data_IF_774380325024
#
_entry.id   IF_774380325024
#
_cell.length_a   1.000
_cell.length_b   1.000
_cell.length_c   1.000
_cell.angle_alpha   90.00
_cell.angle_beta   90.00
_cell.angle_gamma   90.00
#
_symmetry.space_group_name_H-M   'P 1'
#
loop_
_entity.id
_entity.type
_entity.pdbx_description
1 polymer ?
2 non-polymer ?
3 water ?
#
# COMPACT_ATOMS: atom_id res chain seq x y z
N UNK A 12 -17.96 -3.26 15.02
CA UNK A 12 -17.96 -4.08 16.23
C UNK A 12 -17.30 -3.34 17.40
N UNK A 13 -17.99 -3.31 18.53
CA UNK A 13 -17.48 -2.69 19.75
C UNK A 13 -16.76 -3.76 20.56
N UNK A 14 -15.49 -3.52 20.88
CA UNK A 14 -14.68 -4.46 21.66
C UNK A 14 -14.55 -3.94 23.08
N UNK A 15 -14.60 -4.87 24.06
CA UNK A 15 -14.44 -4.38 25.42
C UNK A 15 -12.97 -4.31 25.80
N UNK A 16 -12.57 -3.26 26.54
CA UNK A 16 -11.16 -3.13 26.95
C UNK A 16 -10.61 -4.35 27.65
N UNK A 17 -11.45 -5.10 28.36
CA UNK A 17 -10.94 -6.28 29.06
C UNK A 17 -10.54 -7.39 28.09
N UNK A 18 -10.98 -7.31 26.85
CA UNK A 18 -10.63 -8.29 25.84
C UNK A 18 -9.33 -7.98 25.11
N UNK A 19 -8.67 -6.86 25.44
CA UNK A 19 -7.51 -6.36 24.72
C UNK A 19 -6.35 -6.26 25.68
N UNK A 20 -5.21 -6.87 25.33
CA UNK A 20 -3.96 -6.64 26.05
C UNK A 20 -2.90 -6.14 25.08
N UNK A 21 -2.28 -5.02 25.43
CA UNK A 21 -1.20 -4.45 24.63
C UNK A 21 0.14 -4.99 25.12
N UNK A 22 1.04 -5.25 24.19
CA UNK A 22 2.36 -5.71 24.53
C UNK A 22 3.45 -4.77 24.03
N UNK A 23 3.70 -4.81 22.72
CA UNK A 23 4.77 -4.04 22.12
C UNK A 23 4.24 -2.73 21.55
N UNK A 24 5.09 -1.70 21.59
CA UNK A 24 4.90 -0.56 20.72
C UNK A 24 5.53 -0.89 19.38
N UNK A 25 4.81 -0.63 18.29
CA UNK A 25 5.31 -0.92 16.95
C UNK A 25 5.24 0.29 16.04
N UNK A 26 4.83 1.44 16.53
CA UNK A 26 4.75 2.64 15.69
C UNK A 26 4.11 3.79 16.45
N UNK A 27 3.91 4.88 15.71
CA UNK A 27 3.31 6.09 16.25
C UNK A 27 2.04 6.44 15.48
N UNK A 28 1.15 7.20 16.14
CA UNK A 28 -0.14 7.50 15.56
C UNK A 28 -0.44 8.98 15.44
N UNK A 29 -1.68 9.31 15.04
CA UNK A 29 -2.08 10.72 14.96
C UNK A 29 -1.92 11.41 16.31
N UNK A 30 -2.33 10.73 17.38
CA UNK A 30 -2.23 11.24 18.74
C UNK A 30 -2.28 10.01 19.63
N UNK A 31 -1.35 9.10 19.43
CA UNK A 31 -1.38 7.83 20.13
C UNK A 31 -0.22 6.96 19.70
N UNK A 32 -0.23 5.75 20.22
CA UNK A 32 0.76 4.76 19.87
C UNK A 32 0.08 3.63 19.13
N UNK A 33 0.87 2.92 18.32
CA UNK A 33 0.43 1.67 17.72
C UNK A 33 1.10 0.54 18.47
N UNK A 34 0.31 -0.45 18.87
CA UNK A 34 0.76 -1.57 19.65
C UNK A 34 0.48 -2.87 18.92
N UNK A 35 1.24 -3.89 19.28
CA UNK A 35 0.83 -5.27 19.04
C UNK A 35 0.24 -5.80 20.34
N UNK A 36 -0.63 -6.78 20.23
CA UNK A 36 -1.21 -7.35 21.42
C UNK A 36 -2.09 -8.55 21.10
N UNK A 37 -2.97 -8.85 22.05
CA UNK A 37 -3.83 -10.02 21.95
C UNK A 37 -5.28 -9.63 22.22
N UNK A 38 -6.18 -10.23 21.42
CA UNK A 38 -7.61 -9.99 21.45
C UNK A 38 -8.36 -11.29 21.74
N UNK A 39 -9.35 -11.21 22.62
CA UNK A 39 -10.09 -12.37 23.12
C UNK A 39 -11.40 -12.52 22.36
N UNK A 40 -11.70 -13.74 21.90
CA UNK A 40 -13.02 -14.10 21.38
C UNK A 40 -13.07 -15.59 21.02
N UNK A 45 -7.52 -19.54 20.94
CA UNK A 45 -7.76 -18.67 22.09
C UNK A 45 -7.68 -17.18 21.73
N UNK A 46 -6.55 -16.52 21.93
CA UNK A 46 -6.47 -15.08 21.72
C UNK A 46 -5.76 -14.75 20.40
N UNK A 47 -6.54 -14.23 19.46
CA UNK A 47 -6.08 -13.69 18.18
C UNK A 47 -5.00 -12.66 18.44
N UNK A 48 -3.89 -12.65 17.69
CA UNK A 48 -2.98 -11.50 17.76
C UNK A 48 -3.55 -10.35 16.96
N UNK A 49 -3.29 -9.12 17.43
CA UNK A 49 -3.91 -7.93 16.84
C UNK A 49 -2.95 -6.75 16.88
N UNK A 50 -3.26 -5.75 16.08
CA UNK A 50 -2.60 -4.45 16.15
C UNK A 50 -3.62 -3.42 16.62
N UNK A 51 -3.15 -2.48 17.43
CA UNK A 51 -4.01 -1.59 18.21
C UNK A 51 -3.52 -0.16 17.99
N UNK A 52 -4.38 0.69 17.47
CA UNK A 52 -4.10 2.12 17.33
C UNK A 52 -4.92 2.88 18.36
N UNK A 53 -4.26 3.66 19.21
CA UNK A 53 -4.92 4.32 20.33
C UNK A 53 -5.08 5.80 20.04
N UNK A 54 -6.06 6.40 20.70
CA UNK A 54 -6.28 7.84 20.66
C UNK A 54 -6.18 8.36 22.09
N UNK A 55 -5.03 8.96 22.41
CA UNK A 55 -4.71 9.26 23.80
C UNK A 55 -5.42 10.51 24.27
N UNK A 56 -5.56 10.63 25.59
CA UNK A 56 -6.32 11.72 26.21
C UNK A 56 -5.77 13.08 25.80
N UNK A 57 -6.68 14.00 25.55
CA UNK A 57 -6.36 15.31 25.03
C UNK A 57 -6.41 15.42 23.53
N UNK A 58 -6.85 14.35 22.86
CA UNK A 58 -7.08 14.43 21.42
C UNK A 58 -8.10 15.54 21.14
N UNK A 59 -8.04 16.07 19.93
CA UNK A 59 -8.90 17.17 19.55
C UNK A 59 -10.21 16.64 18.99
N UNK A 60 -11.18 17.55 18.87
CA UNK A 60 -12.40 17.24 18.15
C UNK A 60 -12.11 16.70 16.75
N UNK A 61 -11.30 17.43 15.99
CA UNK A 61 -10.93 16.99 14.64
C UNK A 61 -10.27 15.62 14.67
N UNK A 62 -9.33 15.41 15.60
CA UNK A 62 -8.69 14.10 15.71
C UNK A 62 -9.71 13.02 16.03
N UNK A 63 -10.65 13.29 16.93
CA UNK A 63 -11.70 12.32 17.24
C UNK A 63 -12.51 11.99 15.99
N UNK A 64 -12.85 13.00 15.20
CA UNK A 64 -13.63 12.75 13.98
C UNK A 64 -12.84 11.89 13.01
N UNK A 65 -11.55 12.20 12.82
CA UNK A 65 -10.75 11.41 11.89
C UNK A 65 -10.55 9.98 12.40
N UNK A 66 -10.42 9.82 13.72
CA UNK A 66 -10.18 8.51 14.31
C UNK A 66 -11.41 7.62 14.18
N UNK A 67 -12.57 8.10 14.65
CA UNK A 67 -13.76 7.27 14.55
C UNK A 67 -14.27 7.19 13.12
N UNK A 68 -14.00 8.20 12.30
CA UNK A 68 -14.30 8.08 10.88
C UNK A 68 -13.48 6.98 10.24
N UNK A 69 -12.18 6.95 10.53
CA UNK A 69 -11.33 5.87 10.05
C UNK A 69 -11.84 4.51 10.53
N UNK A 70 -12.20 4.41 11.81
CA UNK A 70 -12.73 3.16 12.33
C UNK A 70 -13.98 2.75 11.57
N UNK A 71 -14.86 3.72 11.28
CA UNK A 71 -16.09 3.41 10.59
C UNK A 71 -15.86 2.92 9.17
N UNK A 72 -14.99 3.60 8.44
CA UNK A 72 -14.75 3.15 7.08
C UNK A 72 -14.08 1.81 7.06
N UNK A 73 -13.15 1.58 7.95
CA UNK A 73 -12.55 0.26 8.03
C UNK A 73 -13.60 -0.79 8.35
N UNK A 74 -14.53 -0.48 9.24
CA UNK A 74 -15.60 -1.42 9.54
C UNK A 74 -16.51 -1.71 8.37
N UNK A 75 -16.75 -0.72 7.50
CA UNK A 75 -17.54 -0.99 6.32
C UNK A 75 -16.74 -1.69 5.22
N UNK A 76 -15.42 -1.65 5.28
CA UNK A 76 -14.66 -2.39 4.28
C UNK A 76 -14.67 -3.88 4.64
N UNK A 77 -14.85 -4.71 3.62
CA UNK A 77 -14.80 -6.16 3.80
C UNK A 77 -14.25 -6.75 2.49
N UNK A 78 -12.95 -6.94 2.44
CA UNK A 78 -12.32 -7.40 1.21
C UNK A 78 -11.01 -8.10 1.58
N UNK A 79 -10.67 -9.14 0.81
CA UNK A 79 -9.51 -9.98 1.07
C UNK A 79 -8.22 -9.16 1.15
N UNK A 80 -8.11 -8.12 0.34
CA UNK A 80 -6.89 -7.34 0.28
C UNK A 80 -6.99 -6.00 0.96
N UNK A 81 -7.84 -5.88 1.97
CA UNK A 81 -7.96 -4.67 2.76
C UNK A 81 -7.84 -5.06 4.22
N UNK A 82 -7.00 -4.35 4.97
CA UNK A 82 -6.77 -4.66 6.37
C UNK A 82 -8.11 -4.82 7.07
N UNK A 83 -8.27 -5.91 7.80
CA UNK A 83 -9.52 -6.22 8.44
C UNK A 83 -9.64 -5.60 9.81
N UNK A 84 -10.70 -4.84 10.01
CA UNK A 84 -10.97 -4.26 11.31
C UNK A 84 -11.54 -5.34 12.22
N UNK A 85 -10.76 -5.73 13.23
CA UNK A 85 -11.30 -6.60 14.27
C UNK A 85 -12.38 -5.88 15.06
N UNK A 86 -12.09 -4.68 15.53
CA UNK A 86 -13.12 -3.95 16.24
C UNK A 86 -12.62 -2.59 16.65
N UNK A 87 -13.45 -1.91 17.40
CA UNK A 87 -13.14 -0.59 17.92
C UNK A 87 -13.45 -0.62 19.40
N UNK A 88 -12.75 0.21 20.15
CA UNK A 88 -13.19 0.62 21.47
C UNK A 88 -13.45 2.11 21.38
N UNK A 89 -14.73 2.49 21.42
CA UNK A 89 -15.11 3.89 21.39
C UNK A 89 -15.78 4.34 22.69
N UNK A 90 -16.36 3.43 23.46
CA UNK A 90 -17.05 3.81 24.69
C UNK A 90 -16.10 3.94 25.87
N UNK A 91 -14.84 3.56 25.73
CA UNK A 91 -13.88 3.64 26.81
C UNK A 91 -12.60 4.31 26.33
N UNK A 92 -11.86 4.89 27.27
CA UNK A 92 -10.64 5.62 26.94
C UNK A 92 -9.41 4.88 27.46
N UNK A 93 -8.34 4.80 26.66
CA UNK A 93 -8.23 5.43 25.34
C UNK A 93 -9.04 4.70 24.26
N UNK A 94 -9.51 5.45 23.28
CA UNK A 94 -10.18 4.84 22.15
C UNK A 94 -9.18 4.05 21.32
N UNK A 95 -9.67 3.00 20.67
CA UNK A 95 -8.77 2.08 20.00
C UNK A 95 -9.39 1.62 18.68
N UNK A 96 -8.51 1.42 17.71
CA UNK A 96 -8.81 0.70 16.48
C UNK A 96 -8.02 -0.60 16.50
N UNK A 97 -8.69 -1.72 16.35
CA UNK A 97 -8.05 -3.01 16.48
C UNK A 97 -8.23 -3.75 15.16
N UNK A 98 -7.11 -4.11 14.56
CA UNK A 98 -7.09 -4.85 13.31
C UNK A 98 -6.43 -6.20 13.53
N UNK A 99 -6.67 -7.11 12.57
CA UNK A 99 -5.86 -8.31 12.47
C UNK A 99 -4.38 -7.94 12.50
N UNK A 100 -3.57 -8.80 13.09
CA UNK A 100 -2.13 -8.59 13.06
C UNK A 100 -1.58 -9.26 11.81
N UNK A 101 -0.68 -8.58 11.13
CA UNK A 101 -0.09 -9.08 9.90
C UNK A 101 1.37 -9.39 10.18
N UNK A 102 1.67 -10.67 10.21
CA UNK A 102 2.90 -11.20 10.81
C UNK A 102 4.14 -10.63 10.12
N UNK A 103 4.06 -10.50 8.81
CA UNK A 103 5.21 -10.12 8.00
C UNK A 103 5.39 -8.62 7.90
N UNK A 104 4.48 -7.83 8.51
CA UNK A 104 4.49 -6.38 8.58
C UNK A 104 4.45 -5.72 7.20
N UNK A 105 4.96 -4.49 7.15
CA UNK A 105 4.84 -3.69 5.94
C UNK A 105 5.63 -4.27 4.77
N UNK A 106 5.04 -4.15 3.58
CA UNK A 106 5.58 -4.73 2.36
C UNK A 106 6.93 -4.13 1.96
N UNK A 107 7.12 -2.83 2.17
CA UNK A 107 8.39 -2.28 1.70
C UNK A 107 9.56 -2.89 2.46
N UNK A 108 9.44 -2.94 3.79
CA UNK A 108 10.48 -3.51 4.63
C UNK A 108 10.63 -5.01 4.35
N UNK A 109 9.49 -5.69 4.23
CA UNK A 109 9.42 -7.10 3.91
C UNK A 109 10.19 -7.42 2.64
N UNK A 110 9.92 -6.69 1.54
CA UNK A 110 10.64 -7.01 0.31
C UNK A 110 12.13 -6.66 0.44
N UNK A 111 12.45 -5.61 1.17
CA UNK A 111 13.88 -5.26 1.31
C UNK A 111 14.64 -6.27 2.14
N UNK A 112 13.94 -7.03 2.99
CA UNK A 112 14.56 -8.01 3.86
C UNK A 112 14.57 -9.40 3.25
N UNK A 113 14.04 -9.53 2.05
CA UNK A 113 13.84 -10.80 1.37
C UNK A 113 14.19 -10.66 -0.10
N UNK A 114 15.22 -9.88 -0.38
CA UNK A 114 15.59 -9.55 -1.75
C UNK A 114 15.89 -10.81 -2.55
N UNK A 115 15.17 -10.97 -3.66
CA UNK A 115 15.31 -12.08 -4.58
C UNK A 115 14.69 -13.40 -4.14
N UNK A 116 14.05 -13.48 -2.98
CA UNK A 116 13.57 -14.77 -2.50
C UNK A 116 12.24 -15.21 -3.11
N UNK A 117 11.63 -14.44 -3.99
CA UNK A 117 10.29 -14.74 -4.51
C UNK A 117 10.32 -14.90 -6.02
N UNK A 118 9.39 -15.68 -6.54
CA UNK A 118 9.28 -15.84 -7.97
C UNK A 118 8.56 -14.63 -8.57
N UNK A 119 8.70 -14.47 -9.89
CA UNK A 119 7.96 -13.39 -10.54
C UNK A 119 6.46 -13.64 -10.36
N UNK A 120 6.03 -14.90 -10.35
CA UNK A 120 4.61 -15.14 -10.15
C UNK A 120 4.17 -14.73 -8.74
N UNK A 121 5.00 -14.98 -7.71
CA UNK A 121 4.65 -14.52 -6.37
C UNK A 121 4.55 -12.99 -6.32
N UNK A 122 5.48 -12.30 -6.96
CA UNK A 122 5.47 -10.84 -6.94
C UNK A 122 4.23 -10.30 -7.64
N UNK A 123 3.99 -10.78 -8.87
CA UNK A 123 2.84 -10.33 -9.63
C UNK A 123 1.55 -10.67 -8.89
N UNK A 124 1.53 -11.77 -8.14
CA UNK A 124 0.35 -12.06 -7.34
C UNK A 124 0.17 -11.09 -6.20
N UNK A 125 1.26 -10.66 -5.60
CA UNK A 125 1.14 -9.61 -4.58
C UNK A 125 0.58 -8.34 -5.20
N UNK A 126 0.91 -8.08 -6.46
CA UNK A 126 0.40 -6.89 -7.14
C UNK A 126 -1.06 -7.04 -7.51
N UNK A 127 -1.48 -8.23 -7.94
CA UNK A 127 -2.90 -8.44 -8.18
C UNK A 127 -3.69 -8.20 -6.91
N UNK A 128 -3.22 -8.74 -5.80
CA UNK A 128 -3.91 -8.53 -4.54
C UNK A 128 -4.06 -7.06 -4.20
N UNK A 129 -2.94 -6.31 -4.25
CA UNK A 129 -3.03 -4.90 -3.93
C UNK A 129 -4.00 -4.20 -4.86
N UNK A 130 -3.92 -4.50 -6.15
CA UNK A 130 -4.77 -3.83 -7.10
C UNK A 130 -6.22 -4.20 -6.87
N UNK A 131 -6.50 -5.41 -6.38
CA UNK A 131 -7.87 -5.78 -6.08
C UNK A 131 -8.39 -4.98 -4.89
N UNK A 132 -7.58 -4.87 -3.83
CA UNK A 132 -7.98 -4.04 -2.71
C UNK A 132 -8.17 -2.59 -3.14
N UNK A 133 -7.31 -2.09 -4.04
CA UNK A 133 -7.45 -0.71 -4.52
C UNK A 133 -8.70 -0.55 -5.40
N UNK A 134 -8.98 -1.52 -6.26
CA UNK A 134 -10.23 -1.45 -7.03
C UNK A 134 -11.41 -1.39 -6.08
N UNK A 135 -11.37 -2.17 -5.00
CA UNK A 135 -12.47 -2.14 -4.04
C UNK A 135 -12.59 -0.75 -3.41
N UNK A 136 -11.48 -0.19 -2.97
CA UNK A 136 -11.53 1.16 -2.38
C UNK A 136 -12.01 2.22 -3.36
N UNK A 137 -11.57 2.14 -4.62
CA UNK A 137 -11.98 3.14 -5.61
C UNK A 137 -13.46 3.00 -5.88
N UNK A 138 -13.93 1.75 -5.95
CA UNK A 138 -15.36 1.49 -6.18
C UNK A 138 -16.22 2.01 -5.03
N UNK A 139 -15.78 1.80 -3.78
CA UNK A 139 -16.42 2.39 -2.61
C UNK A 139 -16.22 3.91 -2.50
N UNK A 140 -15.61 4.53 -3.50
CA UNK A 140 -15.38 5.98 -3.55
C UNK A 140 -14.46 6.43 -2.41
N UNK A 141 -13.47 5.63 -2.10
CA UNK A 141 -12.44 5.97 -1.13
C UNK A 141 -11.15 6.25 -1.88
N UNK A 142 -10.67 7.48 -1.79
CA UNK A 142 -9.37 7.85 -2.35
C UNK A 142 -8.32 7.64 -1.26
N UNK A 143 -7.31 6.83 -1.56
CA UNK A 143 -6.34 6.47 -0.53
C UNK A 143 -5.38 7.61 -0.22
N UNK A 144 -4.78 8.19 -1.27
CA UNK A 144 -3.91 9.36 -1.27
C UNK A 144 -2.49 9.06 -0.81
N UNK A 145 -2.24 7.89 -0.24
CA UNK A 145 -0.94 7.58 0.35
C UNK A 145 -0.60 6.12 0.07
N UNK A 146 -0.89 5.67 -1.14
CA UNK A 146 -0.62 4.29 -1.53
C UNK A 146 0.88 4.15 -1.83
N UNK A 147 1.52 3.23 -1.11
CA UNK A 147 2.95 2.99 -1.16
C UNK A 147 3.16 1.64 -0.51
N UNK A 148 4.33 1.03 -0.73
CA UNK A 148 4.45 -0.30 -0.14
C UNK A 148 4.57 -0.22 1.37
N UNK A 149 4.87 0.93 1.91
CA UNK A 149 4.98 1.08 3.32
C UNK A 149 3.63 1.03 4.00
N UNK A 150 2.59 1.26 3.23
CA UNK A 150 1.25 1.21 3.74
C UNK A 150 0.54 -0.08 3.38
N UNK A 151 1.26 -1.08 2.92
CA UNK A 151 0.68 -2.36 2.55
C UNK A 151 1.21 -3.41 3.52
N UNK A 152 0.32 -4.20 4.10
CA UNK A 152 0.74 -5.23 5.03
C UNK A 152 0.67 -6.60 4.38
N UNK A 153 1.46 -7.54 4.89
CA UNK A 153 1.62 -8.87 4.29
C UNK A 153 1.39 -9.90 5.39
N UNK A 154 0.44 -10.82 5.15
CA UNK A 154 0.20 -11.88 6.11
C UNK A 154 0.99 -13.12 5.72
N UNK A 155 0.95 -14.13 6.60
CA UNK A 155 1.74 -15.33 6.41
C UNK A 155 1.33 -16.15 5.19
N UNK A 156 0.32 -15.70 4.44
CA UNK A 156 -0.03 -16.31 3.16
C UNK A 156 0.50 -15.50 1.97
N UNK A 157 1.38 -14.51 2.22
CA UNK A 157 1.85 -13.59 1.19
C UNK A 157 0.73 -12.73 0.65
N UNK A 158 -0.38 -12.63 1.35
CA UNK A 158 -1.52 -11.84 0.88
C UNK A 158 -1.32 -10.40 1.30
N UNK A 159 -1.35 -9.51 0.32
CA UNK A 159 -1.18 -8.08 0.58
C UNK A 159 -2.50 -7.41 0.90
N UNK A 160 -2.51 -6.65 1.98
CA UNK A 160 -3.67 -5.90 2.43
C UNK A 160 -3.33 -4.42 2.45
N UNK A 161 -4.10 -3.64 1.71
CA UNK A 161 -3.93 -2.20 1.71
C UNK A 161 -4.30 -1.67 3.08
N UNK A 162 -3.46 -0.75 3.59
CA UNK A 162 -3.64 -0.16 4.90
C UNK A 162 -3.27 1.31 4.75
N UNK A 163 -3.36 2.07 5.84
CA UNK A 163 -2.87 3.45 5.86
C UNK A 163 -2.43 3.74 7.28
N UNK A 164 -1.13 3.95 7.46
CA UNK A 164 -0.54 4.30 8.74
C UNK A 164 -0.40 5.80 8.92
N UNK A 165 -0.80 6.57 7.91
CA UNK A 165 -1.17 7.96 8.10
C UNK A 165 -0.07 8.90 8.48
N UNK A 166 1.18 8.55 8.20
CA UNK A 166 2.27 9.49 8.43
C UNK A 166 2.29 10.60 7.39
N UNK A 167 1.24 10.69 6.57
CA UNK A 167 1.04 11.77 5.62
C UNK A 167 -0.17 12.61 6.02
N UNK A 186 6.17 11.49 0.46
CA UNK A 186 5.03 11.05 -0.33
C UNK A 186 5.11 11.55 -1.74
N UNK A 187 5.89 12.58 -2.00
CA UNK A 187 5.95 13.15 -3.31
C UNK A 187 6.24 12.15 -4.39
N UNK A 188 7.15 11.26 -4.12
CA UNK A 188 7.61 10.25 -5.07
C UNK A 188 6.57 9.23 -5.50
N UNK A 189 5.59 9.02 -4.67
CA UNK A 189 4.51 8.10 -4.93
C UNK A 189 3.24 8.80 -5.40
N UNK A 190 3.26 10.13 -5.46
CA UNK A 190 2.08 10.91 -5.77
C UNK A 190 1.99 11.37 -7.21
N UNK A 191 0.78 11.33 -7.76
CA UNK A 191 0.54 11.77 -9.08
C UNK A 191 0.85 13.26 -9.26
N UNK A 192 1.18 13.64 -10.46
CA UNK A 192 1.50 15.06 -10.69
C UNK A 192 0.35 16.02 -10.39
N UNK A 193 -0.91 15.64 -10.68
CA UNK A 193 -1.97 16.60 -10.39
C UNK A 193 -2.21 16.73 -8.89
N UNK A 194 -1.98 15.65 -8.12
CA UNK A 194 -2.16 15.72 -6.67
C UNK A 194 -1.07 16.55 -6.04
N UNK A 195 0.16 16.41 -6.54
CA UNK A 195 1.23 17.31 -6.13
C UNK A 195 0.84 18.74 -6.49
N UNK A 196 0.67 18.98 -7.78
CA UNK A 196 0.53 20.33 -8.33
C UNK A 196 -0.63 21.08 -7.72
N UNK A 197 -1.81 20.44 -7.62
CA UNK A 197 -2.96 21.19 -7.12
C UNK A 197 -3.89 20.34 -6.28
N UNK A 198 -3.36 19.31 -5.61
CA UNK A 198 -4.10 18.52 -4.62
C UNK A 198 -5.28 17.78 -5.22
N UNK A 199 -5.23 17.42 -6.50
CA UNK A 199 -6.30 16.63 -7.09
C UNK A 199 -6.00 15.17 -6.81
N UNK A 200 -6.49 14.71 -5.68
CA UNK A 200 -6.39 13.31 -5.27
C UNK A 200 -7.66 12.58 -5.68
N UNK A 201 -7.51 11.55 -6.52
CA UNK A 201 -8.62 10.72 -6.98
C UNK A 201 -8.12 9.29 -7.12
N UNK A 202 -9.01 8.40 -7.53
CA UNK A 202 -8.60 7.04 -7.84
C UNK A 202 -7.61 6.99 -9.01
N UNK A 203 -7.61 7.98 -9.90
CA UNK A 203 -6.58 8.03 -10.93
C UNK A 203 -5.21 8.44 -10.38
N UNK A 204 -5.20 9.30 -9.36
CA UNK A 204 -3.97 9.58 -8.67
C UNK A 204 -3.53 8.35 -7.88
N UNK A 205 -4.50 7.57 -7.37
CA UNK A 205 -4.11 6.33 -6.71
C UNK A 205 -3.54 5.33 -7.70
N UNK A 206 -4.01 5.36 -8.95
CA UNK A 206 -3.45 4.48 -9.99
C UNK A 206 -1.99 4.84 -10.25
N UNK A 207 -1.68 6.13 -10.30
CA UNK A 207 -0.27 6.49 -10.39
C UNK A 207 0.53 5.89 -9.22
N UNK A 208 0.07 6.12 -8.00
CA UNK A 208 0.74 5.52 -6.86
C UNK A 208 0.87 4.02 -7.02
N UNK A 209 -0.15 3.38 -7.58
CA UNK A 209 -0.10 1.94 -7.73
C UNK A 209 1.00 1.54 -8.71
N UNK A 210 1.15 2.29 -9.81
CA UNK A 210 2.32 2.12 -10.67
C UNK A 210 3.64 2.18 -9.90
N UNK A 211 3.79 3.18 -9.03
CA UNK A 211 5.01 3.22 -8.21
C UNK A 211 5.10 1.97 -7.34
N UNK A 212 3.96 1.51 -6.81
CA UNK A 212 3.98 0.29 -5.96
C UNK A 212 4.41 -0.92 -6.78
N UNK A 213 3.94 -1.03 -8.01
CA UNK A 213 4.40 -2.09 -8.91
C UNK A 213 5.91 -2.07 -9.04
N UNK A 214 6.50 -0.86 -9.21
CA UNK A 214 7.95 -0.76 -9.33
C UNK A 214 8.65 -1.12 -8.02
N UNK A 215 8.12 -0.68 -6.89
CA UNK A 215 8.66 -1.08 -5.59
C UNK A 215 8.70 -2.59 -5.44
N UNK A 216 7.61 -3.23 -5.82
CA UNK A 216 7.56 -4.68 -5.66
C UNK A 216 8.55 -5.36 -6.58
N UNK A 217 8.47 -5.05 -7.88
CA UNK A 217 9.31 -5.79 -8.79
C UNK A 217 10.79 -5.53 -8.54
N UNK A 218 11.13 -4.46 -7.82
CA UNK A 218 12.52 -4.15 -7.45
C UNK A 218 12.91 -4.61 -6.05
N UNK A 219 12.04 -5.34 -5.34
CA UNK A 219 12.24 -5.70 -3.92
C UNK A 219 12.50 -4.48 -3.03
N UNK A 220 11.72 -3.43 -3.22
CA UNK A 220 11.70 -2.36 -2.26
C UNK A 220 12.71 -1.27 -2.48
N UNK A 221 13.16 -1.08 -3.70
CA UNK A 221 14.04 0.03 -4.00
C UNK A 221 13.32 1.36 -3.88
N UNK A 222 14.06 2.37 -3.48
CA UNK A 222 13.50 3.71 -3.35
C UNK A 222 13.22 4.29 -4.73
N UNK A 223 11.99 4.69 -5.02
CA UNK A 223 11.68 5.26 -6.34
C UNK A 223 12.54 6.48 -6.60
N UNK A 224 13.12 6.52 -7.79
CA UNK A 224 13.97 7.62 -8.28
C UNK A 224 15.29 7.67 -7.54
N UNK A 225 15.53 6.74 -6.62
CA UNK A 225 16.73 6.61 -5.81
C UNK A 225 17.00 7.97 -5.16
N UNK A 226 18.17 8.55 -5.42
CA UNK A 226 18.63 9.69 -4.63
C UNK A 226 18.13 11.04 -5.14
N UNK A 227 17.33 11.09 -6.20
CA UNK A 227 16.77 12.36 -6.63
C UNK A 227 16.05 13.03 -5.47
N UNK A 228 16.23 14.34 -5.33
CA UNK A 228 15.47 15.09 -4.35
C UNK A 228 14.00 15.12 -4.78
N UNK A 229 13.14 15.52 -3.86
CA UNK A 229 11.71 15.69 -4.21
C UNK A 229 11.54 16.60 -5.41
N UNK A 230 12.20 17.75 -5.41
CA UNK A 230 12.05 18.66 -6.53
C UNK A 230 12.58 18.05 -7.82
N UNK A 231 13.77 17.44 -7.77
CA UNK A 231 14.29 16.73 -8.94
C UNK A 231 13.32 15.65 -9.42
N UNK A 232 12.60 15.03 -8.50
CA UNK A 232 11.63 14.03 -8.93
C UNK A 232 10.49 14.70 -9.69
N UNK A 233 9.98 15.83 -9.17
CA UNK A 233 8.91 16.54 -9.87
C UNK A 233 9.37 17.04 -11.23
N UNK A 234 10.62 17.56 -11.33
CA UNK A 234 11.04 18.10 -12.60
C UNK A 234 11.32 16.99 -13.60
N UNK A 235 11.74 15.82 -13.11
CA UNK A 235 11.97 14.71 -14.02
C UNK A 235 10.66 14.21 -14.57
N UNK A 236 9.65 14.10 -13.70
CA UNK A 236 8.34 13.65 -14.17
C UNK A 236 7.77 14.64 -15.17
N UNK A 237 7.63 15.90 -14.76
CA UNK A 237 7.04 16.88 -15.65
C UNK A 237 7.82 17.00 -16.96
N UNK A 238 9.14 16.75 -16.93
CA UNK A 238 9.93 16.70 -18.15
C UNK A 238 9.81 15.37 -18.89
N UNK A 239 8.99 14.44 -18.39
CA UNK A 239 8.66 13.22 -19.10
C UNK A 239 9.50 12.01 -18.77
N UNK A 240 10.45 12.09 -17.83
CA UNK A 240 11.16 10.88 -17.42
C UNK A 240 10.23 10.00 -16.59
N UNK A 241 10.43 8.68 -16.71
CA UNK A 241 9.73 7.71 -15.88
C UNK A 241 10.76 6.70 -15.35
N UNK A 242 10.40 6.03 -14.26
CA UNK A 242 11.30 5.04 -13.70
C UNK A 242 11.61 3.98 -14.75
N UNK A 243 12.85 3.50 -14.83
CA UNK A 243 13.20 2.48 -15.81
C UNK A 243 12.76 1.09 -15.35
N UNK A 244 12.92 0.16 -16.22
CA UNK A 244 12.52 -1.17 -15.91
C UNK A 244 13.30 -1.82 -14.81
N UNK A 245 12.63 -2.43 -13.84
CA UNK A 245 13.35 -3.25 -12.88
C UNK A 245 14.09 -4.37 -13.60
N UNK A 246 15.13 -4.89 -12.95
CA UNK A 246 15.71 -6.14 -13.42
C UNK A 246 14.65 -7.23 -13.33
N UNK A 247 14.68 -8.14 -14.30
CA UNK A 247 13.87 -9.36 -14.25
C UNK A 247 12.37 -9.05 -14.24
N UNK A 248 11.97 -7.99 -14.94
CA UNK A 248 10.58 -7.59 -14.93
C UNK A 248 9.89 -8.02 -16.22
N UNK A 249 8.79 -8.78 -16.13
CA UNK A 249 7.98 -9.07 -17.32
C UNK A 249 7.66 -7.81 -18.09
N UNK A 250 7.78 -7.91 -19.42
CA UNK A 250 7.44 -6.80 -20.29
C UNK A 250 6.04 -6.29 -20.02
N UNK A 251 5.09 -7.20 -19.77
CA UNK A 251 3.73 -6.74 -19.57
C UNK A 251 3.59 -5.95 -18.28
N UNK A 252 4.37 -6.31 -17.26
CA UNK A 252 4.25 -5.62 -15.98
C UNK A 252 4.82 -4.21 -16.09
N UNK A 253 5.95 -4.07 -16.80
CA UNK A 253 6.51 -2.73 -17.00
C UNK A 253 5.60 -1.87 -17.88
N UNK A 254 5.07 -2.43 -18.97
CA UNK A 254 4.07 -1.71 -19.77
C UNK A 254 2.93 -1.20 -18.90
N UNK A 255 2.44 -2.05 -18.00
CA UNK A 255 1.33 -1.66 -17.14
C UNK A 255 1.71 -0.51 -16.22
N UNK A 256 2.87 -0.59 -15.52
CA UNK A 256 3.15 0.53 -14.61
C UNK A 256 3.41 1.81 -15.42
N UNK A 257 3.97 1.65 -16.61
CA UNK A 257 4.21 2.81 -17.45
C UNK A 257 2.90 3.48 -17.78
N UNK A 258 1.86 2.69 -18.04
CA UNK A 258 0.58 3.28 -18.30
C UNK A 258 -0.06 3.84 -17.04
N UNK A 259 0.38 3.40 -15.84
CA UNK A 259 -0.14 4.09 -14.67
C UNK A 259 0.46 5.49 -14.53
N UNK A 260 1.61 5.73 -15.15
CA UNK A 260 2.27 7.03 -15.06
C UNK A 260 1.98 7.95 -16.24
N UNK A 261 0.83 7.82 -16.89
CA UNK A 261 0.41 8.79 -17.90
C UNK A 261 0.27 10.15 -17.24
N UNK A 262 0.78 11.20 -17.89
CA UNK A 262 0.59 12.53 -17.32
C UNK A 262 -0.89 12.87 -17.31
N UNK A 263 -1.56 12.65 -18.44
CA UNK A 263 -3.01 12.89 -18.54
C UNK A 263 -3.73 11.85 -17.70
N UNK A 264 -4.33 12.30 -16.61
CA UNK A 264 -4.94 11.40 -15.64
C UNK A 264 -6.05 10.56 -16.26
N UNK A 265 -6.81 11.14 -17.19
CA UNK A 265 -7.87 10.42 -17.90
C UNK A 265 -7.33 9.31 -18.77
N UNK A 266 -6.03 9.26 -19.03
CA UNK A 266 -5.47 8.23 -19.89
C UNK A 266 -4.97 7.02 -19.10
N UNK A 267 -4.95 7.10 -17.79
CA UNK A 267 -4.43 6.02 -16.97
C UNK A 267 -5.44 4.87 -16.95
N UNK A 268 -4.97 3.66 -16.69
CA UNK A 268 -5.91 2.54 -16.53
C UNK A 268 -6.76 2.75 -15.27
N UNK A 269 -8.01 2.28 -15.34
CA UNK A 269 -8.79 2.17 -14.13
C UNK A 269 -8.36 0.91 -13.37
N UNK A 270 -8.55 0.91 -12.06
CA UNK A 270 -8.13 -0.24 -11.27
C UNK A 270 -8.80 -1.52 -11.76
N UNK A 271 -10.00 -1.43 -12.34
CA UNK A 271 -10.59 -2.62 -12.96
C UNK A 271 -9.73 -3.11 -14.12
N UNK A 272 -9.17 -2.20 -14.91
CA UNK A 272 -8.29 -2.61 -15.99
C UNK A 272 -7.05 -3.28 -15.43
N UNK A 273 -6.50 -2.71 -14.35
CA UNK A 273 -5.29 -3.24 -13.75
C UNK A 273 -5.53 -4.64 -13.19
N UNK A 274 -6.57 -4.79 -12.36
CA UNK A 274 -6.89 -6.11 -11.82
C UNK A 274 -7.07 -7.11 -12.93
N UNK A 275 -7.79 -6.71 -13.98
CA UNK A 275 -8.05 -7.63 -15.09
C UNK A 275 -6.74 -8.10 -15.72
N UNK A 276 -5.90 -7.15 -16.14
CA UNK A 276 -4.65 -7.50 -16.78
C UNK A 276 -3.78 -8.38 -15.88
N UNK A 277 -3.73 -8.04 -14.59
CA UNK A 277 -2.90 -8.82 -13.69
C UNK A 277 -3.43 -10.23 -13.53
N UNK A 278 -4.75 -10.34 -13.45
CA UNK A 278 -5.40 -11.64 -13.31
C UNK A 278 -5.13 -12.52 -14.52
N UNK A 279 -5.22 -11.95 -15.72
CA UNK A 279 -4.93 -12.71 -16.91
C UNK A 279 -3.47 -13.09 -17.00
N UNK A 280 -2.57 -12.19 -16.60
CA UNK A 280 -1.17 -12.57 -16.62
C UNK A 280 -0.92 -13.76 -15.70
N UNK A 281 -1.43 -13.69 -14.46
CA UNK A 281 -1.17 -14.75 -13.49
C UNK A 281 -1.77 -16.06 -13.96
N UNK A 282 -2.98 -16.02 -14.52
CA UNK A 282 -3.64 -17.26 -14.92
C UNK A 282 -3.07 -17.85 -16.18
N UNK A 283 -2.33 -17.05 -16.96
CA UNK A 283 -1.56 -17.53 -18.10
C UNK A 283 -0.09 -17.17 -17.84
N UNK A 284 0.56 -17.91 -16.94
CA UNK A 284 1.86 -17.43 -16.39
C UNK A 284 3.00 -17.39 -17.39
N UNK A 285 2.95 -18.14 -18.49
CA UNK A 285 4.00 -18.01 -19.49
C UNK A 285 4.09 -16.59 -20.01
N UNK A 286 2.98 -15.85 -19.96
CA UNK A 286 2.96 -14.46 -20.38
C UNK A 286 3.98 -13.63 -19.64
N UNK A 287 4.37 -14.05 -18.44
CA UNK A 287 5.33 -13.34 -17.61
C UNK A 287 6.77 -13.75 -17.91
N UNK A 288 6.99 -14.69 -18.82
CA UNK A 288 8.35 -15.09 -19.13
C UNK A 288 9.03 -14.11 -20.08
N UNK A 289 8.27 -13.32 -20.83
CA UNK A 289 8.86 -12.31 -21.70
C UNK A 289 9.22 -11.09 -20.86
N UNK A 290 10.51 -10.87 -20.67
CA UNK A 290 10.98 -9.81 -19.79
C UNK A 290 11.22 -8.55 -20.58
N UNK A 291 11.02 -7.41 -19.93
CA UNK A 291 11.47 -6.17 -20.51
C UNK A 291 12.99 -6.06 -20.40
N UNK A 292 13.60 -5.44 -21.41
CA UNK A 292 15.03 -5.14 -21.37
C UNK A 292 15.39 -4.36 -20.11
N UNK A 293 16.54 -4.65 -19.55
CA UNK A 293 17.05 -3.90 -18.40
C UNK A 293 18.19 -2.98 -18.84
N UNK A 294 18.09 -1.68 -18.57
CA UNK A 294 19.11 -0.69 -18.96
C UNK A 294 20.27 -0.78 -18.01
N UNK A 295 21.35 -1.33 -18.47
CA UNK A 295 22.46 -1.56 -17.56
C UNK A 295 23.44 -0.45 -17.45
N UNK A 296 24.55 -0.88 -16.85
CA UNK A 296 25.79 -0.20 -16.54
C UNK A 296 26.93 -1.24 -16.76
N UNK A 297 28.05 -0.79 -17.30
CA UNK A 297 29.13 -1.67 -17.76
C UNK A 297 29.99 -2.61 -16.89
N UNK A 298 30.16 -3.83 -17.42
CA UNK A 298 31.06 -4.82 -16.87
C UNK A 298 31.40 -5.70 -18.04
N UNK A 299 32.66 -5.69 -18.44
CA UNK A 299 33.03 -6.46 -19.58
C UNK A 299 34.17 -7.44 -19.44
N UNK A 300 33.92 -8.65 -19.88
CA UNK A 300 34.93 -9.72 -20.00
C UNK A 300 36.35 -9.18 -20.13
#
# INVERSE_FOLDING_TARGET
>A
GDPNQAVLKFTTEIHPSCVTRQKVIGAGEFGEVYKGMLKTSSGKKEVPVAIKTLKAGYTEKQRVDFLGEAGIMGQFSHHNIIRLEGVISKYKPMMIITEYMENGALDKFLREKDGEFSVLQLVGMLRGIAAGMKYLANMNYVHRDLAARNILVNSNLVCKVSDFGLSRVLEDDPEATYTTSGGKIPIRWTAPEAISYRKFTSASDVWSFGIVMWEVMTYGERPYWELSNHEVMKAINDGFRLPTPMDCPSAIYQLMMQCWQQERARRPKFADIVSILDKLIRAPDSLKTLADFDPRVSIRLPSTSG
#
